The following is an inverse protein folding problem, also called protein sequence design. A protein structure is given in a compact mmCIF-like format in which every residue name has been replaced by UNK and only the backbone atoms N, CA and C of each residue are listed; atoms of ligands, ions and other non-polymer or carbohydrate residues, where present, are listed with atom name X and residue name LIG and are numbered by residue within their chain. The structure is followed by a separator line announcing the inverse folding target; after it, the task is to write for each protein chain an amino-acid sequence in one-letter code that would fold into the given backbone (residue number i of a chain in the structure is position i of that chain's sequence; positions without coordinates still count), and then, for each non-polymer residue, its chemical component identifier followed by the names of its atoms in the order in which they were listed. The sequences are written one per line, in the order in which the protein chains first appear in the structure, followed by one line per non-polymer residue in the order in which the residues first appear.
data_IF_078320485510
#
_entry.id   IF_078320485510
#
_cell.length_a   1.000
_cell.length_b   1.000
_cell.length_c   1.000
_cell.angle_alpha   90.00
_cell.angle_beta   90.00
_cell.angle_gamma   90.00
#
_symmetry.space_group_name_H-M   'P 1'
#
loop_
_entity.id
_entity.type
_entity.pdbx_description
1 polymer ?
#
# COMPACT_ATOMS: atom_id res chain seq x y z
N UNK A 1 -48.79 8.47 4.47
CA UNK A 1 -47.69 9.58 4.95
C UNK A 1 -46.52 9.25 5.15
N UNK A 2 -45.43 8.51 4.63
CA UNK A 2 -44.52 9.04 3.65
C UNK A 2 -43.48 9.03 5.08
N UNK A 3 -42.62 8.29 4.85
CA UNK A 3 -41.25 7.67 4.56
C UNK A 3 -40.49 8.92 3.46
N UNK A 4 -39.85 9.74 4.23
CA UNK A 4 -38.58 10.51 3.33
C UNK A 4 -37.59 9.51 2.94
N UNK A 5 -37.49 9.72 1.81
CA UNK A 5 -35.85 9.29 1.20
C UNK A 5 -35.03 10.72 0.59
N UNK A 6 -33.91 10.66 0.76
CA UNK A 6 -32.75 11.36 0.40
C UNK A 6 -31.48 11.60 1.18
N UNK A 7 -30.82 10.50 0.54
CA UNK A 7 -30.00 10.85 -0.62
C UNK A 7 -28.47 11.72 -0.18
N UNK A 8 -27.25 11.07 0.47
CA UNK A 8 -26.15 11.02 -0.66
C UNK A 8 -25.13 9.81 -0.93
N UNK A 9 -25.03 8.98 -1.98
CA UNK A 9 -23.99 8.30 -1.75
C UNK A 9 -22.76 8.80 -1.67
N UNK A 10 -22.24 8.49 -0.51
CA UNK A 10 -20.58 8.91 -0.29
C UNK A 10 -19.58 8.30 -2.07
N UNK A 11 -19.67 9.64 -2.69
CA UNK A 11 -19.10 9.15 -3.56
C UNK A 11 -17.47 8.94 -3.27
N UNK A 12 -17.38 7.71 -3.41
CA UNK A 12 -16.20 6.63 -3.29
C UNK A 12 -15.28 7.74 -4.42
N UNK A 13 -14.41 8.63 -4.46
CA UNK A 13 -13.16 9.00 -5.24
C UNK A 13 -12.01 8.29 -5.45
N UNK A 14 -12.60 7.63 -6.70
CA UNK A 14 -11.37 6.24 -7.29
C UNK A 14 -10.14 7.16 -7.64
N UNK A 15 -9.74 7.23 -6.68
CA UNK A 15 -8.33 7.62 -7.06
C UNK A 15 -7.10 6.39 -7.41
N UNK A 16 -7.44 5.64 -8.42
CA UNK A 16 -6.61 4.58 -8.77
C UNK A 16 -5.32 5.61 -9.15
N UNK A 17 -4.11 5.46 -8.09
CA UNK A 17 -2.76 5.08 -8.13
C UNK A 17 -2.07 4.17 -9.06
N UNK A 18 -2.24 4.32 -10.45
CA UNK A 18 -1.78 3.74 -11.36
C UNK A 18 -0.22 3.43 -10.82
N UNK A 19 -0.50 2.31 -9.47
CA UNK A 19 0.92 1.74 -9.69
C UNK A 19 0.91 0.50 -10.91
N UNK A 20 2.37 1.11 -11.71
CA UNK A 20 2.35 -0.12 -12.84
C UNK A 20 2.26 -1.32 -12.69
N UNK A 21 0.92 -1.74 -12.96
CA UNK A 21 1.23 -3.05 -13.39
C UNK A 21 0.99 -4.00 -12.01
N UNK A 22 0.31 -3.81 -11.13
CA UNK A 22 0.30 -4.26 -9.66
C UNK A 22 0.03 -6.24 -10.36
N UNK A 23 0.52 -6.96 -9.78
CA UNK A 23 1.00 -8.20 -10.32
C UNK A 23 -0.56 -8.89 -9.94
N UNK A 24 -1.29 -9.31 -10.86
CA UNK A 24 -2.48 -9.85 -10.50
C UNK A 24 -2.83 -10.97 -9.69
N UNK A 25 -2.94 -11.06 -8.43
CA UNK A 25 -3.65 -11.67 -7.43
C UNK A 25 -3.85 -13.17 -8.15
N UNK A 26 -2.83 -13.84 -7.54
CA UNK A 26 -3.56 -15.30 -7.23
C UNK A 26 -3.19 -15.68 -5.46
N UNK A 27 -4.16 -15.75 -4.78
CA UNK A 27 -4.17 -15.76 -2.97
C UNK A 27 -2.59 -16.64 -3.14
N UNK A 28 -1.85 -16.15 -2.54
CA UNK A 28 0.20 -16.67 -2.30
C UNK A 28 -0.03 -17.95 -2.04
N UNK A 29 -0.10 -18.49 -3.24
CA UNK A 29 0.20 -20.15 -3.07
C UNK A 29 1.84 -20.01 -3.10
N UNK A 30 2.39 -20.65 -2.22
CA UNK A 30 4.15 -20.53 -1.67
C UNK A 30 4.45 -21.20 -3.08
N UNK A 31 3.92 -22.10 -3.74
CA UNK A 31 4.21 -22.79 -4.60
C UNK A 31 4.96 -22.06 -5.92
N UNK A 32 4.50 -20.57 -5.52
CA UNK A 32 5.35 -20.13 -7.03
C UNK A 32 6.18 -19.06 -6.54
N UNK A 33 6.82 -19.14 -5.65
CA UNK A 33 7.82 -17.78 -4.83
C UNK A 33 9.07 -18.39 -5.36
N UNK A 34 9.68 -17.22 -6.29
CA UNK A 34 10.99 -18.12 -6.93
C UNK A 34 12.25 -18.23 -5.68
N UNK A 35 13.11 -18.82 -5.51
CA UNK A 35 14.27 -19.27 -5.19
C UNK A 35 15.31 -18.25 -5.14
N UNK A 36 15.65 -17.24 -4.16
CA UNK A 36 16.90 -16.42 -4.74
C UNK A 36 17.94 -17.16 -4.26
N UNK A 37 19.04 -16.77 -5.35
CA UNK A 37 20.53 -16.66 -5.27
C UNK A 37 21.08 -16.05 -4.21
N UNK A 38 21.81 -16.69 -3.67
CA UNK A 38 23.18 -15.58 -2.56
C UNK A 38 23.65 -14.34 -3.90
N UNK A 39 24.06 -13.53 -3.26
CA UNK A 39 24.47 -12.20 -3.46
C UNK A 39 25.41 -12.69 -4.99
N UNK A 40 26.24 -13.74 -4.45
CA UNK A 40 27.42 -14.38 -5.83
C UNK A 40 26.82 -14.85 -6.73
N UNK A 41 25.80 -15.09 -6.61
CA UNK A 41 25.21 -16.23 -8.11
C UNK A 41 24.07 -15.28 -8.65
N UNK A 42 23.38 -13.52 -8.14
CA UNK A 42 22.75 -13.13 -8.45
C UNK A 42 22.72 -12.77 -9.83
N UNK A 43 24.10 -12.25 -9.87
CA UNK A 43 24.64 -11.48 -11.76
C UNK A 43 24.15 -12.27 -12.53
N UNK A 44 24.64 -13.86 -12.35
CA UNK A 44 24.70 -15.40 -13.77
C UNK A 44 23.47 -15.54 -13.69
N UNK A 45 22.24 -15.36 -12.35
CA UNK A 45 21.18 -15.76 -12.44
C UNK A 45 20.18 -15.10 -13.85
N UNK A 46 19.23 -15.64 -13.90
CA UNK A 46 18.52 -15.16 -15.60
C UNK A 46 16.61 -15.29 -15.05
N UNK A 47 16.26 -15.11 -16.09
CA UNK A 47 14.84 -14.93 -15.94
C UNK A 47 14.14 -16.10 -15.85
N UNK A 48 14.84 -16.86 -17.04
CA UNK A 48 14.03 -18.16 -17.26
C UNK A 48 14.70 -19.24 -15.83
N UNK A 49 15.76 -19.16 -15.28
CA UNK A 49 16.11 -19.43 -14.22
C UNK A 49 15.07 -19.60 -12.99
N UNK A 50 15.08 -18.10 -12.61
CA UNK A 50 13.98 -17.72 -11.83
C UNK A 50 12.67 -18.29 -12.44
N UNK A 51 12.11 -18.33 -13.39
CA UNK A 51 10.84 -19.02 -13.39
C UNK A 51 10.81 -20.04 -13.55
N UNK A 52 11.83 -21.10 -13.74
CA UNK A 52 11.92 -22.03 -14.01
C UNK A 52 12.03 -22.73 -12.06
N UNK A 53 12.57 -22.11 -11.36
CA UNK A 53 12.98 -21.97 -9.87
C UNK A 53 11.14 -21.61 -8.93
N UNK A 54 10.30 -21.00 -9.86
CA UNK A 54 8.66 -21.27 -9.42
C UNK A 54 8.02 -21.89 -10.18
N UNK A 55 8.67 -23.11 -10.82
CA UNK A 55 7.38 -23.51 -11.67
C UNK A 55 6.85 -22.84 -12.80
N UNK A 56 7.26 -21.97 -13.29
CA UNK A 56 6.90 -21.01 -14.04
C UNK A 56 7.52 -21.17 -15.18
N UNK A 57 7.02 -19.85 -16.69
CA UNK A 57 7.63 -19.60 -17.94
C UNK A 57 7.92 -18.64 -17.89
N UNK A 58 9.08 -18.20 -18.55
CA UNK A 58 9.03 -16.45 -18.86
C UNK A 58 8.27 -15.77 -19.43
N UNK A 59 7.17 -16.56 -20.19
CA UNK A 59 5.93 -15.93 -20.45
C UNK A 59 5.06 -15.40 -18.97
N UNK A 60 4.88 -16.45 -18.33
CA UNK A 60 4.19 -15.97 -16.94
C UNK A 60 5.15 -14.94 -15.67
N UNK A 61 6.35 -15.09 -16.13
CA UNK A 61 7.26 -14.32 -15.19
C UNK A 61 6.94 -12.80 -15.93
N UNK A 62 7.46 -12.54 -17.07
CA UNK A 62 7.12 -11.03 -17.69
C UNK A 62 5.69 -10.40 -17.57
N UNK A 63 4.98 -11.12 -17.38
CA UNK A 63 3.51 -10.85 -16.83
C UNK A 63 3.35 -10.33 -15.28
N UNK A 64 4.19 -11.31 -14.53
CA UNK A 64 4.12 -10.62 -13.61
C UNK A 64 5.15 -9.62 -12.78
N UNK A 65 6.42 -9.68 -13.47
CA UNK A 65 7.46 -8.54 -12.77
C UNK A 65 8.15 -8.05 -14.55
N UNK A 66 8.53 -6.97 -14.34
CA UNK A 66 9.50 -6.16 -15.15
C UNK A 66 11.04 -6.62 -15.34
N UNK A 67 11.50 -6.98 -14.38
CA UNK A 67 12.90 -7.39 -13.81
C UNK A 67 12.90 -8.64 -13.39
N UNK A 68 14.30 -8.97 -13.39
CA UNK A 68 14.82 -9.98 -12.12
C UNK A 68 14.67 -9.44 -11.14
N UNK A 69 15.16 -8.01 -10.68
CA UNK A 69 15.88 -7.58 -9.64
C UNK A 69 14.22 -7.21 -9.22
N UNK A 70 12.97 -6.92 -9.97
CA UNK A 70 11.70 -6.79 -9.19
C UNK A 70 11.40 -8.12 -8.73
N UNK A 71 11.39 -9.31 -9.28
CA UNK A 71 10.95 -10.70 -8.75
C UNK A 71 12.18 -10.76 -7.93
N UNK A 72 13.35 -10.61 -7.11
CA UNK A 72 13.63 -10.43 -6.23
C UNK A 72 12.93 -9.87 -4.64
N UNK A 73 12.50 -9.00 -5.02
CA UNK A 73 11.79 -7.89 -4.26
C UNK A 73 10.22 -8.68 -4.18
N UNK A 74 10.19 -9.28 -4.89
CA UNK A 74 8.65 -10.66 -4.89
C UNK A 74 7.63 -10.28 -3.40
N UNK A 75 8.36 -10.57 -2.58
CA UNK A 75 7.89 -10.59 -1.01
C UNK A 75 7.27 -9.49 -0.75
N UNK A 76 7.65 -8.22 -1.13
CA UNK A 76 6.96 -7.14 -0.99
C UNK A 76 5.84 -7.28 -1.55
N UNK A 77 5.36 -7.82 -1.99
CA UNK A 77 3.46 -7.75 -2.84
C UNK A 77 2.36 -7.37 -1.93
N UNK A 78 2.68 -7.90 -0.60
CA UNK A 78 1.70 -8.08 0.78
C UNK A 78 1.60 -6.62 1.47
N UNK A 79 3.09 -6.10 0.63
CA UNK A 79 3.00 -4.41 1.28
C UNK A 79 2.59 -3.54 0.54
N UNK A 80 2.39 -3.87 -1.11
CA UNK A 80 1.52 -3.27 -2.31
C UNK A 80 -0.10 -3.23 -1.87
N UNK A 81 -0.15 -4.67 -1.61
CA UNK A 81 -1.92 -5.19 -1.43
C UNK A 81 -1.76 -4.03 -0.29
N UNK A 82 -1.77 -4.34 1.01
CA UNK A 82 -1.55 -3.76 2.45
C UNK A 82 -1.64 -2.13 2.12
N UNK A 83 -0.97 -1.34 0.77
CA UNK A 83 -1.10 -0.38 0.55
C UNK A 83 -2.84 0.26 -0.44
N UNK A 84 -2.83 -0.65 -1.66
CA UNK A 84 -3.78 -0.35 -2.01
C UNK A 84 -4.97 -0.63 -1.33
N UNK A 85 -4.90 -1.15 -0.04
CA UNK A 85 -6.37 -0.80 1.08
C UNK A 85 -6.40 -0.22 1.87
N UNK A 86 -5.31 0.43 2.13
CA UNK A 86 -5.06 1.78 3.40
C UNK A 86 -6.10 2.84 3.21
N UNK A 87 -6.67 2.59 4.51
CA UNK A 87 -7.95 3.85 5.02
C UNK A 87 -7.17 4.18 5.95
N UNK A 88 -6.55 5.24 6.23
CA UNK A 88 -6.11 5.79 7.93
C UNK A 88 -7.45 7.12 7.84
N UNK A 89 -7.51 6.72 9.31
CA UNK A 89 -9.00 7.27 10.07
C UNK A 89 -7.72 8.68 10.86
N UNK A 90 -8.19 9.51 10.52
CA UNK A 90 -7.00 10.49 10.99
C UNK A 90 -7.98 11.63 11.39
N UNK A 91 -7.82 12.52 12.33
CA UNK A 91 -8.76 13.47 13.16
C UNK A 91 -8.09 15.01 12.73
N UNK A 92 -6.41 14.69 12.72
CA UNK A 92 -5.52 15.90 12.40
C UNK A 92 -3.86 15.28 12.52
N UNK A 93 -3.08 16.51 12.38
CA UNK A 93 -1.70 16.04 11.99
C UNK A 93 -1.13 15.27 12.89
N UNK A 94 -1.76 15.26 14.10
CA UNK A 94 -0.86 14.21 15.26
C UNK A 94 -1.55 13.04 15.08
N UNK A 95 -2.47 12.88 15.26
CA UNK A 95 -3.29 11.54 14.75
C UNK A 95 -2.73 10.83 13.55
N UNK A 96 -2.49 11.38 12.11
CA UNK A 96 -1.77 11.01 11.41
C UNK A 96 -0.43 10.32 11.59
N UNK A 97 0.45 10.50 12.72
CA UNK A 97 1.52 10.08 12.53
C UNK A 97 1.63 8.93 13.43
N UNK A 98 0.29 8.46 14.17
CA UNK A 98 0.08 7.59 14.65
C UNK A 98 -0.70 6.15 14.13
N UNK A 99 -1.55 6.91 13.06
CA UNK A 99 -2.30 5.84 11.90
C UNK A 99 -1.01 5.19 10.92
N UNK A 100 -0.35 6.31 10.66
CA UNK A 100 1.60 5.74 9.72
C UNK A 100 2.13 4.61 10.24
N UNK A 101 2.31 5.19 11.80
CA UNK A 101 3.13 4.06 12.28
C UNK A 101 2.54 2.92 13.06
N UNK A 102 1.15 3.12 13.40
CA UNK A 102 0.28 1.78 13.28
C UNK A 102 0.40 0.86 12.21
N UNK A 103 0.41 1.56 10.95
CA UNK A 103 0.65 0.75 10.45
C UNK A 103 1.93 -0.02 9.55
N UNK A 104 2.65 0.86 10.05
CA UNK A 104 4.04 0.72 9.26
C UNK A 104 4.75 -0.91 10.46
N UNK A 105 4.42 -0.87 11.97
CA UNK A 105 4.79 -1.86 12.55
C UNK A 105 3.65 -2.69 12.50
N UNK A 106 2.44 -2.87 11.73
CA UNK A 106 1.78 -4.05 11.57
C UNK A 106 2.61 -4.11 10.45
N UNK A 107 2.81 -4.04 9.45
CA UNK A 107 3.98 -4.58 8.27
C UNK A 107 4.96 -5.29 8.81
N UNK A 108 5.84 -4.58 9.63
CA UNK A 108 6.99 -5.22 10.69
C UNK A 108 6.54 -6.43 11.53
N UNK A 109 5.02 -6.58 11.91
CA UNK A 109 4.97 -7.51 12.82
C UNK A 109 4.24 -8.74 11.79
N UNK A 110 3.88 -8.64 10.59
CA UNK A 110 3.74 -9.82 9.67
C UNK A 110 4.44 -10.68 9.10
N UNK A 111 6.05 -9.84 9.67
CA UNK A 111 7.34 -10.57 9.05
C UNK A 111 7.56 -11.52 10.38
N UNK A 112 7.00 -12.53 10.28
CA UNK A 112 7.41 -13.58 11.23
C UNK A 112 7.99 -15.01 10.45
N UNK A 113 8.53 -16.21 11.31
CA UNK A 113 9.07 -17.47 10.77
C UNK A 113 9.76 -17.22 9.19
N UNK A 114 10.07 -17.65 8.35
CA UNK A 114 10.99 -17.84 6.81
C UNK A 114 10.57 -16.28 6.49
N UNK A 115 9.53 -15.64 6.52
CA UNK A 115 9.64 -14.62 5.90
C UNK A 115 10.59 -13.52 6.20
N UNK A 116 11.23 -13.75 7.64
CA UNK A 116 12.26 -12.95 8.61
C UNK A 116 13.14 -12.73 7.80
N UNK A 117 13.57 -14.29 7.54
CA UNK A 117 14.47 -14.74 6.92
C UNK A 117 14.96 -14.32 5.68
N UNK A 118 13.60 -14.37 5.16
CA UNK A 118 13.75 -13.76 3.48
C UNK A 118 13.65 -12.48 3.46
N UNK A 119 13.41 -11.50 4.69
CA UNK A 119 13.42 -10.09 4.40
C UNK A 119 14.77 -9.76 4.86
N UNK A 120 15.63 -10.68 5.62
CA UNK A 120 17.44 -10.40 5.80
C UNK A 120 18.20 -10.44 4.44
N UNK A 121 17.44 -11.63 3.92
CA UNK A 121 17.99 -12.28 2.34
C UNK A 121 17.90 -10.74 1.74
N UNK A 122 16.58 -10.37 1.19
CA UNK A 122 16.97 -9.66 0.48
C UNK A 122 17.60 -8.39 0.81
N UNK A 123 17.33 -7.63 1.97
CA UNK A 123 18.12 -6.87 2.60
C UNK A 123 19.58 -6.93 2.38
N UNK A 124 20.69 -8.13 2.43
CA UNK A 124 21.82 -8.47 1.97
C UNK A 124 21.58 -8.44 0.50
N UNK A 125 21.05 -9.05 -0.30
CA UNK A 125 21.35 -8.74 -1.57
C UNK A 125 21.01 -6.97 -1.94
N UNK A 126 20.10 -6.17 -1.42
CA UNK A 126 19.68 -4.72 -2.00
C UNK A 126 21.31 -4.29 -1.28
N UNK A 127 22.01 -4.44 -0.62
CA UNK A 127 23.31 -4.02 0.29
C UNK A 127 24.47 -4.39 -0.54
N UNK A 128 24.03 -5.40 -1.16
CA UNK A 128 25.06 -6.38 -2.22
C UNK A 128 25.35 -5.68 -3.83
N UNK A 129 24.00 -5.27 -4.08
CA UNK A 129 23.97 -5.61 -5.77
C UNK A 129 23.16 -4.20 -5.83
N UNK A 130 23.98 -3.33 -6.64
CA UNK A 130 23.10 -2.06 -7.40
C UNK A 130 21.76 -1.99 -7.78
N UNK A 131 22.00 -3.33 -8.53
CA UNK A 131 20.35 -3.03 -9.53
C UNK A 131 19.57 -3.11 -8.90
N UNK A 132 19.39 -4.18 -7.46
CA UNK A 132 18.73 -5.03 -6.99
C UNK A 132 18.58 -3.40 -5.67
N UNK A 133 19.32 -2.67 -5.43
CA UNK A 133 19.40 -1.48 -4.72
C UNK A 133 18.38 -0.41 -5.66
N UNK A 134 18.37 -0.25 -6.79
CA UNK A 134 17.91 0.92 -7.41
C UNK A 134 16.62 0.38 -7.53
N UNK A 135 16.11 -1.39 -7.45
CA UNK A 135 14.92 -1.11 -7.57
C UNK A 135 14.20 -1.23 -6.55
N UNK A 136 14.93 -1.43 -5.16
CA UNK A 136 14.63 -1.21 -4.01
C UNK A 136 13.72 0.12 -3.78
N UNK A 137 14.78 1.28 -3.98
CA UNK A 137 14.35 2.40 -3.70
C UNK A 137 13.51 3.05 -4.55
N UNK A 138 12.68 2.39 -6.26
CA UNK A 138 11.54 2.22 -6.75
C UNK A 138 10.80 2.14 -6.25
N UNK A 139 10.75 1.23 -5.40
CA UNK A 139 9.45 0.44 -4.96
C UNK A 139 8.92 1.14 -3.24
N UNK A 140 10.51 1.59 -2.76
CA UNK A 140 10.35 2.61 -1.39
C UNK A 140 9.67 3.51 -1.82
N UNK A 141 9.71 4.52 -3.09
CA UNK A 141 9.49 5.73 -4.05
C UNK A 141 8.00 5.67 -3.93
N UNK A 142 7.83 4.31 -4.44
CA UNK A 142 5.81 3.99 -5.07
C UNK A 142 5.49 3.50 -3.72
N UNK A 143 5.48 3.04 -2.59
CA UNK A 143 5.07 3.13 -1.60
C UNK A 143 4.78 4.26 -0.36
N UNK A 144 6.07 5.01 -0.42
CA UNK A 144 5.96 6.32 0.37
C UNK A 144 4.87 7.19 -0.60
N UNK A 145 4.87 7.35 -2.27
CA UNK A 145 3.66 7.76 -2.56
C UNK A 145 2.56 7.79 -2.33
N UNK A 146 2.12 5.94 -2.00
CA UNK A 146 0.85 5.79 -1.87
C UNK A 146 0.24 6.48 -0.30
N UNK A 147 1.36 5.95 0.84
CA UNK A 147 1.07 6.73 1.95
C UNK A 147 0.91 8.11 1.82
N UNK A 148 1.34 9.00 1.27
CA UNK A 148 1.64 10.62 1.31
C UNK A 148 -0.31 10.78 0.50
N UNK A 149 -0.28 10.08 0.01
CA UNK A 149 -2.09 10.34 -0.96
C UNK A 149 -2.78 9.93 0.12
N UNK A 150 -3.06 8.52 0.42
CA UNK A 150 -3.94 8.16 1.71
C UNK A 150 -3.90 9.65 2.70
N UNK A 151 -2.80 10.04 3.36
CA UNK A 151 -3.14 11.01 4.41
C UNK A 151 -3.60 12.57 3.82
N UNK A 152 -3.45 12.85 2.61
CA UNK A 152 -3.56 13.76 1.77
C UNK A 152 -4.98 13.84 2.01
N UNK A 153 -6.17 12.49 1.08
CA UNK A 153 -7.23 12.42 1.25
C UNK A 153 -7.94 11.99 2.73
N UNK A 154 -7.13 11.68 3.65
CA UNK A 154 -7.72 11.13 4.96
C UNK A 154 -7.53 13.18 5.70
N UNK A 155 -6.81 13.69 5.51
CA UNK A 155 -7.10 14.83 6.01
C UNK A 155 -7.63 15.74 5.65
N UNK A 156 -7.93 15.62 4.22
CA UNK A 156 -8.82 16.22 3.32
C UNK A 156 -10.42 15.95 4.36
N UNK A 157 -10.81 14.70 3.76
CA UNK A 157 -11.74 14.53 4.38
C UNK A 157 -12.45 15.09 6.09
N UNK A 158 -11.31 15.08 6.58
CA UNK A 158 -11.48 15.35 8.26
C UNK A 158 -11.60 16.72 8.37
N UNK A 159 -11.06 17.66 7.21
CA UNK A 159 -11.21 19.24 7.65
C UNK A 159 -12.86 19.36 6.93
N UNK A 160 -13.30 18.68 5.69
CA UNK A 160 -14.13 18.85 5.57
C UNK A 160 -15.32 18.76 6.41
N UNK A 161 -15.29 17.65 7.18
CA UNK A 161 -16.15 17.10 8.07
C UNK A 161 -16.30 18.30 9.48
N UNK A 162 -15.30 18.70 9.60
CA UNK A 162 -14.94 19.82 10.68
C UNK A 162 -15.96 21.35 10.13
N UNK A 163 -15.65 21.75 8.88
CA UNK A 163 -16.36 22.78 8.18
C UNK A 163 -18.06 22.17 7.86
N UNK A 164 -18.51 21.35 7.86
CA UNK A 164 -19.87 20.65 7.88
C UNK A 164 -20.37 20.81 9.09
N UNK A 165 -19.76 20.56 10.06
CA UNK A 165 -20.02 20.55 11.59
C UNK A 165 -19.89 21.63 12.15
N UNK A 166 -19.24 22.77 11.96
CA UNK A 166 -19.80 24.15 12.34
C UNK A 166 -20.42 24.91 11.75
N UNK A 167 -21.15 24.98 10.42
CA UNK A 167 -21.82 24.97 9.42
C UNK A 167 -23.34 24.93 10.02
N UNK A 168 -23.35 22.94 10.37
CA UNK A 168 -25.09 22.57 11.09
C UNK A 168 -24.82 23.32 12.47
N UNK A 169 -24.20 23.76 13.55
CA UNK A 169 -24.23 24.49 14.83
C UNK A 169 -24.94 25.88 14.16
N UNK A 170 -24.10 26.34 13.62
CA UNK A 170 -23.85 28.31 13.51
C UNK A 170 -26.06 28.35 13.24
N UNK A 171 -26.64 27.51 12.47
CA UNK A 171 -27.63 27.49 12.15
C UNK A 171 -28.95 27.25 13.23
N UNK A 172 -28.93 26.73 14.23
CA UNK A 172 -29.12 26.01 15.24
C UNK A 172 -29.69 27.32 16.23
N UNK A 173 -29.02 28.49 16.04
CA UNK A 173 -29.48 29.48 17.21
C UNK A 173 -30.08 30.96 16.37
N UNK A 174 -31.01 30.82 16.31
CA UNK A 174 -32.31 31.67 16.06
C UNK A 174 -32.58 31.98 17.67
N UNK A 175 -32.63 33.12 18.30
CA UNK A 175 -32.87 33.48 19.48
C UNK A 175 -34.48 33.63 19.86
N UNK A 176 -35.37 32.88 19.95
CA UNK A 176 -36.81 33.15 20.06
C UNK A 176 -36.72 34.61 21.18
N UNK A 177 -37.15 35.81 20.50
CA UNK A 177 -37.60 36.58 20.86
C UNK A 177 -38.78 36.81 21.54
N UNK A 178 -38.97 36.55 23.39
CA UNK A 178 -39.97 36.89 23.95
C UNK A 178 -40.42 37.95 23.18
N UNK A 179 -41.91 37.89 23.05
CA UNK A 179 -43.01 39.21 22.91
C UNK A 179 -43.85 38.78 24.42
N UNK A 180 -44.49 40.21 24.88
CA UNK A 180 -45.16 40.23 26.08
C UNK A 180 -46.85 40.04 25.95
#
# INVERSE_FOLDING_TARGET
MSLRPGTSPRRRCDHRIDHGGAPRSRAADQRGRPALPRAQGFAATTVEDIAESAGGSPRTFFRCFATKEDAALFDFIEVDEALGGLELDVKDLADASVEVQRFLAGLLRALEGDRLERFAQIRRLTEAIPSIRHAADARLRTVTRGIRDALIAALGEAADDARQSSSCRSRGTLPQTTEV
#
